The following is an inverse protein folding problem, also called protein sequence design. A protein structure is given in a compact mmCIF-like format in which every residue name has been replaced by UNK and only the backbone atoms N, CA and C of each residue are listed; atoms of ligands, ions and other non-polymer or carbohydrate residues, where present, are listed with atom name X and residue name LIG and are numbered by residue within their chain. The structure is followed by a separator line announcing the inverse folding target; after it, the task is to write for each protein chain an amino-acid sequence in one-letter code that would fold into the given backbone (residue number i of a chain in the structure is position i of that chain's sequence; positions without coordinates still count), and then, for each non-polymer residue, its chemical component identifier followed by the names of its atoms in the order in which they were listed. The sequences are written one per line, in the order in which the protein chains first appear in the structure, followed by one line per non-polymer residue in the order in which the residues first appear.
data_IF_330098172473
#
_entry.id   IF_330098172473
#
_cell.length_a   1.000
_cell.length_b   1.000
_cell.length_c   1.000
_cell.angle_alpha   90.00
_cell.angle_beta   90.00
_cell.angle_gamma   90.00
#
_symmetry.space_group_name_H-M   'P 1'
#
loop_
_entity.id
_entity.type
_entity.pdbx_description
1 polymer ?
#
# COMPACT_ATOMS: atom_id res chain seq x y z
N UNK A 1 16.36 9.49 -5.98
CA UNK A 1 16.08 7.91 -6.34
C UNK A 1 14.11 7.84 -5.81
N UNK A 2 13.94 7.14 -7.07
CA UNK A 2 12.21 7.15 -7.33
C UNK A 2 12.25 5.78 -6.61
N UNK A 3 10.82 5.51 -6.35
CA UNK A 3 10.50 3.93 -5.56
C UNK A 3 9.16 4.16 -6.65
N UNK A 4 8.50 2.74 -7.34
CA UNK A 4 7.77 2.59 -7.84
C UNK A 4 6.98 1.81 -6.58
N UNK A 5 5.69 2.04 -5.96
CA UNK A 5 5.03 1.63 -4.95
C UNK A 5 3.59 1.25 -5.77
N UNK A 6 3.45 -0.11 -5.20
CA UNK A 6 2.06 -1.00 -5.64
C UNK A 6 1.13 -0.48 -4.15
N UNK A 7 0.37 -0.31 -4.18
CA UNK A 7 -0.43 -0.58 -2.38
C UNK A 7 -2.14 -0.94 -2.45
N UNK A 8 -2.18 -1.36 -1.27
CA UNK A 8 -3.97 -2.09 -1.42
C UNK A 8 -4.57 -1.40 0.28
N UNK A 9 -5.43 -0.70 -0.73
CA UNK A 9 -6.18 0.01 0.63
C UNK A 9 -7.43 -0.71 1.00
N UNK A 10 -7.85 -1.30 2.38
CA UNK A 10 -9.08 -1.88 2.31
C UNK A 10 -9.42 -1.60 4.08
N UNK A 11 -10.98 -1.63 4.20
CA UNK A 11 -11.79 -1.05 5.60
C UNK A 11 -12.82 -2.11 5.60
N UNK A 12 -13.02 -2.99 6.88
CA UNK A 12 -14.29 -3.68 7.24
C UNK A 12 -15.72 -2.86 6.51
N UNK A 13 -15.72 -1.18 7.10
CA UNK A 13 -16.94 -0.74 7.67
C UNK A 13 -17.07 0.38 6.00
N UNK A 14 -16.58 0.44 4.84
CA UNK A 14 -16.76 1.57 3.81
C UNK A 14 -15.61 1.65 2.88
N UNK A 15 -16.64 2.75 2.08
CA UNK A 15 -15.80 3.53 0.81
C UNK A 15 -15.12 4.29 1.21
N UNK A 16 -16.00 4.63 2.00
CA UNK A 16 -14.98 6.52 2.65
C UNK A 16 -13.58 6.11 2.64
N UNK A 17 -13.28 5.34 3.51
CA UNK A 17 -11.56 5.66 4.64
C UNK A 17 -10.87 5.18 3.40
N UNK A 18 -11.12 3.78 3.11
CA UNK A 18 -10.86 3.12 1.69
C UNK A 18 -9.82 3.85 0.46
N UNK A 19 -11.06 4.79 -0.09
CA UNK A 19 -10.75 6.14 -0.90
C UNK A 19 -9.84 7.39 -0.42
N UNK A 20 -10.20 7.61 1.03
CA UNK A 20 -9.53 8.49 1.62
C UNK A 20 -7.94 8.30 1.90
N UNK A 21 -8.01 7.40 2.38
CA UNK A 21 -6.40 6.80 2.45
C UNK A 21 -5.38 6.49 0.87
N UNK A 22 -6.46 6.19 -0.17
CA UNK A 22 -5.66 6.05 -1.58
C UNK A 22 -5.66 7.15 -2.03
N UNK A 23 -6.79 8.85 -1.72
CA UNK A 23 -6.32 9.57 -2.33
C UNK A 23 -4.35 10.10 -1.49
N UNK A 24 -5.38 10.02 -0.42
CA UNK A 24 -3.79 10.56 0.39
C UNK A 24 -2.31 10.17 0.24
N UNK A 25 -2.69 8.72 -0.17
CA UNK A 25 -1.31 7.99 -0.79
C UNK A 25 -1.05 8.96 -1.91
N UNK A 26 -1.62 8.55 -3.10
CA UNK A 26 -1.57 9.44 -4.76
C UNK A 26 -1.14 11.00 -3.94
N UNK A 27 -1.07 11.49 -3.16
CA UNK A 27 -0.90 13.29 -3.03
C UNK A 27 0.53 13.01 -2.59
N UNK A 28 0.81 12.01 -1.95
CA UNK A 28 2.02 11.91 -1.07
C UNK A 28 3.19 11.36 -2.24
N UNK A 29 2.99 10.74 -2.87
CA UNK A 29 3.59 9.59 -3.97
C UNK A 29 3.92 11.04 -4.89
N UNK A 30 3.00 11.71 -5.21
CA UNK A 30 2.80 12.83 -6.64
C UNK A 30 4.15 13.80 -5.83
N UNK A 31 4.02 14.51 -4.07
CA UNK A 31 5.38 14.81 -3.76
C UNK A 31 6.29 14.23 -3.94
N UNK A 32 6.69 12.93 -3.39
CA UNK A 32 7.98 12.62 -3.79
C UNK A 32 8.29 12.03 -5.01
N UNK A 33 7.21 11.97 -5.91
CA UNK A 33 7.86 11.84 -7.81
C UNK A 33 8.42 10.44 -7.77
N UNK A 34 6.74 9.93 -7.12
CA UNK A 34 7.19 8.04 -6.66
C UNK A 34 5.62 7.79 -7.53
N UNK A 35 6.13 6.66 -8.73
CA UNK A 35 4.88 6.02 -9.47
C UNK A 35 4.08 5.37 -8.29
N UNK A 36 3.12 5.07 -8.66
CA UNK A 36 1.98 4.63 -7.58
C UNK A 36 0.36 3.92 -8.13
N UNK A 37 0.17 3.00 -7.95
CA UNK A 37 -1.06 2.30 -8.18
C UNK A 37 -1.79 1.20 -7.23
N UNK A 38 -2.94 2.08 -6.99
CA UNK A 38 -3.76 1.24 -5.78
C UNK A 38 -4.85 0.40 -5.95
N UNK A 39 -4.80 -0.37 -5.42
CA UNK A 39 -5.86 -1.35 -5.87
C UNK A 39 -6.73 -0.63 -3.97
N UNK A 40 -8.04 -0.85 -4.33
CA UNK A 40 -9.15 -0.64 -3.33
C UNK A 40 -9.84 -1.74 -3.17
N UNK A 41 -9.65 -2.18 -1.92
CA UNK A 41 -11.11 -3.47 -1.35
C UNK A 41 -11.83 -2.81 -0.67
N UNK A 42 -13.17 -2.79 -1.03
CA UNK A 42 -14.37 -2.50 0.27
C UNK A 42 -15.58 -3.18 0.20
N UNK A 43 -16.58 -2.51 0.63
CA UNK A 43 -18.30 -2.70 0.21
C UNK A 43 -18.73 -2.84 -1.47
N UNK A 44 -18.43 -2.16 -2.47
CA UNK A 44 -17.91 -2.28 -3.87
C UNK A 44 -17.34 -2.97 -4.40
N UNK A 45 -16.73 -4.45 -3.66
CA UNK A 45 -15.81 -5.23 -4.40
C UNK A 45 -14.06 -4.15 -4.56
N UNK A 46 -13.39 -5.15 -5.13
CA UNK A 46 -12.23 -5.30 -5.64
C UNK A 46 -12.12 -3.93 -6.96
N UNK A 47 -11.39 -2.96 -6.63
CA UNK A 47 -11.31 -1.75 -7.70
C UNK A 47 -9.93 -1.55 -7.87
N UNK A 48 -9.18 -1.41 -8.84
CA UNK A 48 -8.52 -1.21 -10.20
C UNK A 48 -6.82 -2.57 -9.43
N UNK A 49 -7.85 -3.41 -9.54
CA UNK A 49 -6.72 -4.79 -9.21
C UNK A 49 -5.20 -4.92 -9.35
N UNK A 50 -4.38 -4.80 -9.20
CA UNK A 50 -2.95 -5.31 -9.09
C UNK A 50 -2.75 -6.71 -10.30
N UNK A 51 -2.20 -6.26 -11.09
CA UNK A 51 -1.62 -7.46 -11.62
C UNK A 51 -0.43 -8.30 -11.99
N UNK A 52 -0.04 -9.27 -12.04
CA UNK A 52 1.57 -10.32 -11.42
C UNK A 52 2.46 -8.91 -12.40
N UNK A 53 1.89 -8.43 -13.52
CA UNK A 53 3.72 -7.16 -13.91
C UNK A 53 3.08 -5.97 -12.69
N UNK A 54 2.57 -5.63 -12.16
CA UNK A 54 2.60 -4.27 -11.62
C UNK A 54 3.05 -5.08 -10.17
N UNK A 55 2.89 -6.11 -9.52
CA UNK A 55 3.69 -6.60 -8.85
C UNK A 55 5.09 -6.97 -8.88
N UNK A 56 5.81 -7.00 -10.36
CA UNK A 56 6.84 -7.68 -10.02
C UNK A 56 7.73 -6.55 -10.82
N UNK A 57 7.10 -4.86 -10.97
CA UNK A 57 7.83 -4.15 -11.50
C UNK A 57 8.00 -3.31 -10.08
N UNK A 58 7.23 -3.74 -8.83
CA UNK A 58 7.22 -2.85 -7.75
C UNK A 58 8.43 -3.40 -6.87
N UNK A 59 8.83 -2.29 -6.58
CA UNK A 59 9.66 -2.09 -5.38
C UNK A 59 9.45 -2.50 -4.15
N UNK A 60 8.51 -1.53 -3.99
CA UNK A 60 7.38 -1.90 -2.52
C UNK A 60 5.85 -2.03 -2.43
N UNK A 61 5.15 -2.79 -1.92
CA UNK A 61 3.99 -3.17 -1.82
C UNK A 61 3.49 -2.66 -0.43
N UNK A 62 2.42 -1.51 -0.24
CA UNK A 62 2.21 -0.94 0.86
C UNK A 62 0.73 -1.72 1.03
N UNK A 63 0.68 -2.26 2.53
CA UNK A 63 -0.69 -2.95 2.57
C UNK A 63 -1.41 -1.68 3.60
N UNK A 64 -2.31 -1.09 3.43
CA UNK A 64 -3.28 0.02 3.96
C UNK A 64 -4.39 -0.74 4.39
N UNK A 65 -4.61 -1.57 5.56
CA UNK A 65 -5.66 -2.33 5.85
C UNK A 65 -5.82 -2.83 7.71
N UNK A 66 -7.00 -2.56 7.70
CA UNK A 66 -7.15 -3.28 9.63
C UNK A 66 -8.28 -4.47 9.15
N UNK A 67 -8.31 -5.12 7.78
CA UNK A 67 -8.24 -6.40 7.34
C UNK A 67 -7.74 -7.55 7.09
N UNK A 68 -8.38 -8.56 6.88
CA UNK A 68 -7.73 -9.19 5.96
C UNK A 68 -8.03 -9.51 4.49
N UNK A 69 -6.77 -9.13 3.41
CA UNK A 69 -7.29 -8.57 2.19
C UNK A 69 -7.21 -10.02 1.45
N UNK A 70 -8.11 -9.85 0.06
CA UNK A 70 -8.67 -10.48 -0.64
C UNK A 70 -7.17 -11.18 -0.98
N UNK A 71 -6.84 -12.23 -1.19
CA UNK A 71 -5.57 -12.72 -2.16
C UNK A 71 -4.33 -12.18 -1.97
N UNK A 72 -4.61 -12.04 -0.35
CA UNK A 72 -3.16 -11.72 0.18
C UNK A 72 -1.88 -12.46 -0.22
N UNK A 73 -2.23 -13.34 -0.42
CA UNK A 73 -1.18 -14.68 -1.00
C UNK A 73 -0.33 -14.01 -2.40
N UNK A 74 -0.56 -12.95 -2.85
CA UNK A 74 0.29 -12.40 -4.16
C UNK A 74 0.88 -11.80 -3.40
N UNK A 75 1.20 -11.16 -2.34
CA UNK A 75 2.07 -10.34 -1.48
C UNK A 75 3.22 -10.91 -1.06
N UNK A 76 3.19 -12.43 -0.77
CA UNK A 76 4.26 -12.84 0.26
C UNK A 76 5.74 -12.34 -0.18
N UNK A 77 6.33 -12.67 -1.41
CA UNK A 77 7.22 -12.53 -1.39
C UNK A 77 8.07 -11.43 -2.09
N UNK A 78 6.46 -10.56 -1.70
CA UNK A 78 7.46 -8.97 -2.02
C UNK A 78 7.70 -8.15 -0.85
N UNK A 79 8.58 -7.07 -0.93
CA UNK A 79 8.85 -6.21 0.06
C UNK A 79 7.48 -5.45 0.65
N UNK A 80 6.96 -5.94 1.78
CA UNK A 80 5.52 -5.56 2.24
C UNK A 80 5.81 -4.22 3.35
N UNK A 81 4.99 -3.24 2.80
CA UNK A 81 4.99 -2.17 4.53
C UNK A 81 3.23 -2.21 5.03
N UNK A 82 3.03 -2.74 6.28
CA UNK A 82 1.78 -2.97 6.47
C UNK A 82 1.59 -2.05 7.44
N UNK A 83 0.17 -1.18 7.28
CA UNK A 83 -0.22 -0.07 8.13
C UNK A 83 -1.64 -0.47 8.14
N UNK A 84 -2.44 -0.09 9.32
CA UNK A 84 -3.81 0.25 9.91
C UNK A 84 -4.36 1.55 8.85
N UNK A 85 -5.08 1.51 8.56
CA UNK A 85 -6.63 2.68 7.87
C UNK A 85 -6.59 3.93 9.08
N UNK A 86 -6.57 3.59 10.18
CA UNK A 86 -6.68 5.00 11.18
C UNK A 86 -5.57 5.69 11.30
N UNK A 87 -4.45 4.41 11.30
CA UNK A 87 -2.62 5.06 11.68
C UNK A 87 -1.99 5.97 10.53
N UNK A 88 -2.61 5.19 9.45
CA UNK A 88 -2.03 5.82 8.19
C UNK A 88 -2.79 7.63 7.77
N UNK A 89 -4.13 7.66 7.95
CA UNK A 89 -4.62 8.49 7.85
C UNK A 89 -4.30 9.52 9.17
N UNK A 90 -3.77 9.16 10.54
CA UNK A 90 -3.38 10.10 10.93
C UNK A 90 -2.05 10.58 11.03
N UNK A 91 -0.69 9.77 10.59
CA UNK A 91 0.08 9.98 10.19
C UNK A 91 0.79 9.27 8.63
N UNK A 92 0.13 9.36 7.45
CA UNK A 92 0.69 9.44 6.69
C UNK A 92 2.10 9.84 5.87
N UNK A 93 2.64 10.83 6.58
CA UNK A 93 4.45 10.76 6.03
C UNK A 93 5.45 9.56 6.81
N UNK A 94 4.76 8.87 7.67
CA UNK A 94 5.58 7.99 8.35
C UNK A 94 6.01 6.77 7.88
N UNK A 95 4.65 6.27 6.91
CA UNK A 95 4.82 5.66 5.47
C UNK A 95 5.87 5.79 4.66
N UNK A 96 6.43 6.68 4.62
CA UNK A 96 7.72 7.32 3.31
C UNK A 96 8.74 6.55 4.00
N UNK A 97 9.26 6.81 5.06
CA UNK A 97 9.92 6.35 5.85
C UNK A 97 10.30 5.14 5.58
N UNK A 98 9.15 4.37 6.03
CA UNK A 98 8.83 2.80 5.91
C UNK A 98 9.18 2.15 5.02
N UNK A 99 8.57 2.33 3.80
CA UNK A 99 8.73 2.35 2.22
C UNK A 99 10.46 2.60 2.03
N UNK A 100 11.36 3.81 1.87
CA UNK A 100 11.93 3.51 1.68
C UNK A 100 12.99 2.25 2.70
N UNK A 101 13.27 2.58 3.87
CA UNK A 101 13.73 1.42 4.37
C UNK A 101 13.16 0.04 3.76
N UNK A 102 12.15 -0.81 3.41
CA UNK A 102 12.15 -2.05 2.93
C UNK A 102 12.52 -1.52 1.52
N UNK A 103 12.63 -0.55 0.57
CA UNK A 103 13.20 -0.87 -0.55
C UNK A 103 14.15 -0.45 -0.31
N UNK A 104 15.10 -0.72 0.16
CA UNK A 104 16.70 -0.77 0.55
C UNK A 104 16.93 -2.02 1.29
N UNK A 105 15.99 -2.49 1.87
CA UNK A 105 16.04 -4.33 2.44
C UNK A 105 16.07 -5.66 1.58
N UNK A 106 16.28 -6.35 1.93
CA UNK A 106 16.40 -8.32 1.44
C UNK A 106 14.76 -8.09 0.90
N UNK A 107 14.91 -9.13 -0.42
CA UNK A 107 13.46 -9.03 -0.73
C UNK A 107 12.64 -10.43 0.37
N UNK A 108 11.34 -9.81 0.14
CA UNK A 108 10.16 -10.64 1.23
C UNK A 108 10.29 -9.79 2.63
N UNK A 109 11.56 -8.67 2.97
CA UNK A 109 10.88 -8.22 4.41
C UNK A 109 9.78 -7.38 4.12
N UNK A 110 9.10 -7.93 5.27
CA UNK A 110 7.55 -7.64 5.94
C UNK A 110 7.81 -6.49 6.92
N UNK A 111 7.41 -5.66 6.90
CA UNK A 111 7.48 -4.53 7.93
C UNK A 111 5.75 -4.27 8.04
N UNK A 112 6.15 -4.32 9.58
CA UNK A 112 4.67 -4.12 9.95
C UNK A 112 4.32 -2.92 11.04
N UNK A 113 4.04 -1.76 10.63
CA UNK A 113 3.35 -0.37 11.80
C UNK A 113 2.29 -0.51 12.47
N UNK A 114 2.81 0.14 13.74
CA UNK A 114 1.48 -0.32 14.41
C UNK A 114 1.41 1.63 14.81
#
# INVERSE_FOLDING_TARGET
MSIKLVAVSACVSGVAHTYMAAERLEKLCAQQKWPVKIETQGALGIVNTLTHEDLAQADVVLLITDILLADSERFIHHRCVKIGINTFLRYPEKVLSAVRKAASSPQETHIQMG
#
